data_IF_400427738155
#
_entry.id   IF_400427738155
#
_cell.length_a   1.000
_cell.length_b   1.000
_cell.length_c   1.000
_cell.angle_alpha   90.00
_cell.angle_beta   90.00
_cell.angle_gamma   90.00
#
_symmetry.space_group_name_H-M   'P 1'
#
loop_
_entity.id
_entity.type
_entity.pdbx_description
1 polymer ?
#
# COMPACT_ATOMS: atom_id res chain seq x y z
N UNK A 1 4.20 -21.56 33.80
CA UNK A 1 4.13 -22.20 32.32
C UNK A 1 5.32 -21.02 31.46
N UNK A 2 6.29 -21.38 30.92
CA UNK A 2 7.39 -20.90 30.24
C UNK A 2 6.79 -19.88 29.67
N UNK A 3 6.77 -18.55 29.40
CA UNK A 3 6.43 -17.65 28.67
C UNK A 3 6.86 -17.89 27.23
N UNK A 4 6.40 -18.56 26.01
CA UNK A 4 6.75 -18.03 24.63
C UNK A 4 7.72 -16.87 24.54
N UNK A 5 8.43 -16.85 24.16
CA UNK A 5 9.70 -16.12 24.36
C UNK A 5 8.98 -14.96 23.39
N UNK A 6 8.92 -13.36 23.44
CA UNK A 6 8.24 -12.57 22.72
C UNK A 6 9.75 -12.24 21.39
N UNK A 7 9.03 -12.16 20.05
CA UNK A 7 10.25 -12.36 19.24
C UNK A 7 9.43 -10.97 18.42
N UNK A 8 10.60 -10.00 18.03
CA UNK A 8 10.48 -9.16 16.59
C UNK A 8 9.26 -9.55 15.91
N UNK A 9 9.30 -10.44 15.42
CA UNK A 9 8.42 -10.80 14.56
C UNK A 9 6.62 -11.27 14.73
N UNK A 10 6.94 -11.26 16.28
CA UNK A 10 5.40 -11.34 17.19
C UNK A 10 5.00 -10.10 17.31
N UNK A 11 5.94 -9.45 17.43
CA UNK A 11 5.78 -7.52 17.90
C UNK A 11 4.84 -6.86 16.59
N UNK A 12 5.54 -7.05 15.74
CA UNK A 12 5.07 -6.76 14.10
C UNK A 12 3.91 -7.43 13.95
N UNK A 13 3.83 -8.64 14.20
CA UNK A 13 2.66 -9.16 13.80
C UNK A 13 1.57 -8.67 14.34
N UNK A 14 1.60 -8.57 15.77
CA UNK A 14 0.71 -8.36 16.35
C UNK A 14 0.08 -6.25 16.21
N UNK A 15 0.79 -5.60 15.88
CA UNK A 15 1.20 -3.91 15.63
C UNK A 15 0.24 -4.02 14.00
N UNK A 16 0.65 -5.38 13.18
CA UNK A 16 -0.44 -5.12 12.13
C UNK A 16 -1.82 -5.84 12.25
N UNK A 17 -1.90 -6.45 12.85
CA UNK A 17 -3.51 -6.84 13.80
C UNK A 17 -3.74 -5.64 14.48
N UNK A 18 -3.23 -4.91 15.15
CA UNK A 18 -3.72 -3.84 15.42
C UNK A 18 -4.28 -2.59 14.79
N UNK A 19 -3.58 -2.92 13.68
CA UNK A 19 -3.59 -0.99 11.93
C UNK A 19 -4.84 -1.85 11.43
N UNK A 20 -4.95 -3.47 11.24
CA UNK A 20 -6.44 -3.78 10.69
C UNK A 20 -7.48 -3.31 11.69
N UNK A 21 -7.67 -3.62 13.22
CA UNK A 21 -8.35 -3.43 13.80
C UNK A 21 -8.87 -2.17 14.41
N UNK A 22 -8.05 -1.00 13.62
CA UNK A 22 -8.10 0.20 13.56
C UNK A 22 -8.47 0.93 12.29
N UNK A 23 -8.38 0.23 11.65
CA UNK A 23 -9.38 0.61 10.42
C UNK A 23 -8.32 2.05 9.83
N UNK A 24 -9.10 2.82 8.83
CA UNK A 24 -8.43 4.06 8.01
C UNK A 24 -7.33 4.54 9.41
N UNK A 25 -7.42 4.76 10.61
CA UNK A 25 -6.69 5.24 11.64
C UNK A 25 -5.57 4.40 12.15
N UNK A 26 -5.87 2.94 12.06
CA UNK A 26 -5.03 2.55 12.36
C UNK A 26 -3.55 2.37 12.67
N UNK A 27 -2.94 3.07 11.48
CA UNK A 27 -1.30 3.18 11.43
C UNK A 27 -0.61 3.83 11.87
N UNK A 28 -1.91 5.18 11.96
CA UNK A 28 -1.50 6.62 12.76
C UNK A 28 -2.04 6.52 14.34
N UNK A 29 -2.72 6.01 14.73
CA UNK A 29 -2.81 5.23 16.01
C UNK A 29 -2.03 3.80 16.76
N UNK A 30 -1.47 3.64 16.26
CA UNK A 30 -0.42 2.70 16.18
C UNK A 30 0.28 3.16 17.76
N UNK A 31 0.67 2.52 18.82
CA UNK A 31 1.25 2.35 19.97
C UNK A 31 1.74 1.77 20.28
N UNK A 32 3.07 1.81 21.01
CA UNK A 32 3.49 0.78 21.66
C UNK A 32 3.01 -0.23 23.09
N UNK A 33 2.69 0.68 24.04
CA UNK A 33 1.40 0.72 24.69
C UNK A 33 0.28 -0.53 24.18
N UNK A 34 -0.19 -0.17 23.18
CA UNK A 34 -1.32 -0.97 22.82
C UNK A 34 -0.95 -2.48 22.00
N UNK A 35 0.33 -2.47 21.88
CA UNK A 35 1.33 -3.46 21.28
C UNK A 35 1.33 -4.53 22.66
N UNK A 36 1.76 -3.74 23.39
CA UNK A 36 2.45 -4.53 25.15
C UNK A 36 1.21 -5.27 25.63
N UNK A 37 0.14 -4.58 25.58
CA UNK A 37 -1.38 -4.67 25.96
C UNK A 37 -2.03 -6.23 25.42
N UNK A 38 -1.96 -6.01 23.73
CA UNK A 38 -2.26 -7.02 23.08
C UNK A 38 -1.23 -8.57 23.24
N UNK A 39 0.47 -8.16 23.49
CA UNK A 39 0.80 -9.00 23.60
C UNK A 39 1.52 -9.63 25.05
N UNK A 40 0.31 -9.23 25.92
CA UNK A 40 0.30 -9.50 27.60
C UNK A 40 1.59 -9.42 28.20
N UNK A 41 2.18 -8.18 27.71
CA UNK A 41 3.87 -7.84 28.59
C UNK A 41 3.60 -6.31 28.81
N UNK A 42 4.54 -6.26 29.78
CA UNK A 42 4.52 -5.13 30.21
C UNK A 42 5.73 -3.58 29.01
N UNK A 43 4.93 -2.56 28.31
CA UNK A 43 5.62 -1.57 27.17
C UNK A 43 7.11 -2.17 27.48
N UNK A 44 7.99 -1.76 28.53
CA UNK A 44 9.65 -1.54 28.50
C UNK A 44 10.16 -3.29 27.97
N UNK A 45 8.91 -4.65 27.76
CA UNK A 45 9.72 -5.48 27.43
C UNK A 45 9.42 -5.75 25.87
N UNK A 46 8.79 -4.31 24.99
CA UNK A 46 9.09 -4.68 23.53
C UNK A 46 10.33 -3.89 23.75
N UNK A 47 11.12 -3.24 23.78
CA UNK A 47 12.33 -2.59 23.41
C UNK A 47 13.46 -3.76 23.35
N UNK A 48 13.67 -4.62 23.85
CA UNK A 48 14.39 -5.90 23.38
C UNK A 48 14.03 -6.57 21.95
N UNK A 49 13.17 -6.05 21.27
CA UNK A 49 12.64 -6.59 19.89
C UNK A 49 12.21 -5.10 18.93
N UNK A 50 12.22 -4.09 19.42
CA UNK A 50 11.86 -3.51 18.19
C UNK A 50 12.75 -1.82 19.05
N UNK A 51 13.55 -1.08 18.46
CA UNK A 51 14.18 0.02 18.81
C UNK A 51 13.41 1.25 19.44
N UNK A 52 11.95 1.22 18.87
CA UNK A 52 11.19 2.66 19.14
C UNK A 52 10.01 2.49 18.55
N UNK A 53 9.09 3.46 18.58
CA UNK A 53 7.52 3.29 17.91
C UNK A 53 7.94 3.48 16.26
N UNK A 54 8.56 4.41 15.78
CA UNK A 54 9.27 4.73 14.27
C UNK A 54 9.72 3.12 13.98
N UNK A 55 10.76 2.73 14.66
CA UNK A 55 11.14 1.53 13.82
C UNK A 55 9.92 0.27 13.70
N UNK A 56 9.01 0.15 14.80
CA UNK A 56 8.22 -0.55 14.57
C UNK A 56 7.25 -0.17 13.43
N UNK A 57 6.83 1.27 13.21
CA UNK A 57 5.99 1.70 12.44
C UNK A 57 6.56 1.42 10.62
N UNK A 58 8.14 1.54 10.80
CA UNK A 58 9.05 0.66 9.39
C UNK A 58 8.53 -0.73 9.07
N UNK A 59 8.59 -1.29 10.34
CA UNK A 59 8.54 -2.66 10.05
C UNK A 59 7.20 -2.94 9.44
N UNK A 60 5.96 -2.75 9.67
CA UNK A 60 4.69 -2.05 9.48
C UNK A 60 4.27 -2.28 8.15
N UNK A 61 5.13 -0.87 7.88
CA UNK A 61 5.09 -0.09 6.27
C UNK A 61 5.97 -1.58 5.70
N UNK A 62 6.86 -2.27 6.00
CA UNK A 62 7.57 -3.15 4.85
C UNK A 62 6.77 -4.13 4.77
N UNK A 63 6.37 -5.21 5.78
CA UNK A 63 5.14 -6.03 5.29
C UNK A 63 4.07 -5.33 4.92
N UNK A 64 3.13 -4.15 4.84
CA UNK A 64 2.14 -3.78 4.06
C UNK A 64 2.36 -3.45 3.09
N UNK A 65 3.84 -3.31 2.55
CA UNK A 65 3.98 -3.16 0.92
C UNK A 65 4.55 -4.72 0.56
N UNK A 66 4.90 -5.14 1.00
CA UNK A 66 4.97 -6.87 0.55
C UNK A 66 3.71 -7.32 0.44
N UNK A 67 2.63 -6.97 1.07
CA UNK A 67 1.46 -7.66 1.11
C UNK A 67 0.72 -7.50 -0.14
N UNK A 68 0.28 -6.02 0.23
CA UNK A 68 -0.31 -4.70 -0.81
C UNK A 68 0.62 -5.79 -2.50
N UNK A 69 2.12 -5.29 -2.36
CA UNK A 69 2.72 -5.38 -3.88
C UNK A 69 2.37 -7.49 -4.48
N UNK A 70 2.40 -8.11 -3.58
CA UNK A 70 1.91 -9.49 -3.48
C UNK A 70 0.50 -9.23 -4.51
N UNK A 71 -0.44 -8.69 -3.81
CA UNK A 71 -1.96 -8.71 -3.87
C UNK A 71 -1.91 -8.11 -5.73
N UNK A 72 -1.19 -6.96 -5.69
CA UNK A 72 -1.21 -6.35 -7.16
C UNK A 72 -0.84 -7.38 -8.29
N UNK A 73 0.36 -8.30 -7.91
CA UNK A 73 1.13 -9.16 -8.81
C UNK A 73 -0.16 -9.99 -8.82
N UNK A 74 -0.42 -10.71 -7.86
CA UNK A 74 -1.44 -12.14 -8.34
C UNK A 74 -2.60 -11.80 -9.54
N UNK A 75 -3.18 -10.28 -9.20
CA UNK A 75 -4.51 -9.94 -9.75
C UNK A 75 -3.55 -9.43 -11.18
N UNK A 76 -2.47 -9.45 -11.39
CA UNK A 76 -2.16 -8.53 -12.90
C UNK A 76 -1.14 -9.90 -13.92
N UNK A 77 -1.20 -11.21 -13.07
CA UNK A 77 -0.58 -12.68 -13.61
C UNK A 77 -1.44 -12.50 -15.20
N UNK A 78 -0.58 -13.13 -15.85
CA UNK A 78 -1.20 -13.24 -17.45
C UNK A 78 -2.25 -12.45 -18.16
N UNK A 79 -2.13 -11.13 -17.65
CA UNK A 79 -2.84 -10.21 -18.28
C UNK A 79 -1.85 -8.81 -19.05
N UNK A 80 -2.09 -8.37 -19.74
CA UNK A 80 -1.58 -7.27 -20.67
C UNK A 80 -2.36 -5.92 -20.74
N UNK A 81 -1.71 -5.20 -21.60
CA UNK A 81 -2.17 -3.44 -22.18
C UNK A 81 -3.20 -3.07 -21.02
N UNK A 82 -4.68 -2.84 -21.22
CA UNK A 82 -5.78 -2.52 -20.76
C UNK A 82 -6.13 -3.36 -20.02
N UNK A 83 -6.41 -4.13 -19.79
CA UNK A 83 -6.96 -5.87 -18.67
C UNK A 83 -5.81 -5.94 -17.79
N UNK A 84 -4.56 -5.80 -18.01
CA UNK A 84 -3.59 -5.50 -16.75
C UNK A 84 -3.70 -4.34 -15.68
N UNK A 85 -3.77 -2.67 -16.55
CA UNK A 85 -4.49 -1.71 -16.04
C UNK A 85 -5.36 -1.89 -14.89
N UNK A 86 -6.65 -2.26 -15.56
CA UNK A 86 -8.09 -2.36 -15.02
C UNK A 86 -7.97 -3.53 -13.68
N UNK A 87 -7.38 -4.52 -13.95
CA UNK A 87 -6.81 -5.73 -12.81
C UNK A 87 -6.21 -4.75 -11.66
N UNK A 88 -5.11 -4.45 -12.11
CA UNK A 88 -4.11 -3.54 -11.07
C UNK A 88 -5.16 -2.43 -10.22
N UNK A 89 -6.18 -1.43 -10.91
CA UNK A 89 -6.74 -0.46 -10.53
C UNK A 89 -7.52 -1.74 -9.40
N UNK A 90 -8.19 -2.40 -9.80
CA UNK A 90 -8.85 -3.14 -8.63
C UNK A 90 -8.69 -3.61 -7.73
N UNK A 91 -7.44 -4.41 -7.99
CA UNK A 91 -6.73 -5.07 -6.56
C UNK A 91 -6.05 -3.80 -6.02
N UNK A 92 -5.79 -2.74 -6.25
CA UNK A 92 -5.80 -1.55 -5.42
C UNK A 92 -6.91 -1.27 -4.70
N UNK A 93 -7.90 -1.04 -5.16
CA UNK A 93 -9.36 -0.25 -4.12
C UNK A 93 -9.97 -1.79 -3.22
N UNK A 94 -9.59 -3.06 -3.63
CA UNK A 94 -10.17 -4.11 -2.73
C UNK A 94 -9.01 -3.95 -1.82
N UNK A 95 -7.41 -3.83 -1.88
CA UNK A 95 -6.68 -4.27 -1.09
C UNK A 95 -7.05 -3.10 0.02
N UNK A 96 -7.20 -2.25 -0.51
CA UNK A 96 -7.40 -0.51 0.39
C UNK A 96 -8.73 -0.44 1.44
N UNK A 97 -9.76 -1.64 0.49
CA UNK A 97 -10.95 -1.48 1.35
C UNK A 97 -10.93 -2.75 2.50
N UNK A 98 -10.28 -3.63 2.27
CA UNK A 98 -10.15 -4.98 2.98
C UNK A 98 -8.85 -4.62 3.98
N UNK A 99 -8.09 -3.32 4.11
CA UNK A 99 -6.97 -3.05 4.68
C UNK A 99 -6.72 -1.83 4.54
N UNK A 100 -7.56 -1.04 4.89
CA UNK A 100 -7.15 0.53 4.98
C UNK A 100 -6.01 1.33 6.31
N UNK A 101 -5.95 0.81 7.13
CA UNK A 101 -4.85 1.04 7.81
C UNK A 101 -3.71 -0.18 7.56
N UNK A 102 -3.57 -0.52 7.11
CA UNK A 102 -1.98 -1.25 6.07
C UNK A 102 -2.00 -0.22 5.13
N UNK A 103 -2.97 0.07 4.05
CA UNK A 103 -2.95 0.77 2.91
C UNK A 103 -2.31 2.09 3.21
N UNK A 104 -2.71 2.78 4.31
CA UNK A 104 -2.38 4.02 4.68
C UNK A 104 -0.87 3.77 5.02
N UNK A 105 0.18 2.78 5.68
CA UNK A 105 1.44 2.51 5.80
C UNK A 105 2.17 2.34 4.43
N UNK A 106 1.31 2.27 3.71
CA UNK A 106 2.04 1.36 2.42
C UNK A 106 2.34 3.02 1.54
N UNK A 107 1.31 4.21 1.76
CA UNK A 107 1.59 5.33 1.49
C UNK A 107 2.67 6.15 2.12
N UNK A 108 3.82 5.88 2.72
CA UNK A 108 4.59 5.97 3.54
C UNK A 108 5.58 5.93 2.71
N UNK A 109 6.26 7.35 2.23
CA UNK A 109 7.45 7.29 1.05
C UNK A 109 8.76 7.32 2.60
N UNK A 110 9.66 6.15 1.68
CA UNK A 110 10.42 5.90 2.69
C UNK A 110 12.08 7.02 2.51
N UNK A 111 12.75 7.03 3.04
CA UNK A 111 13.80 8.32 3.29
C UNK A 111 14.71 7.87 2.37
N UNK A 112 15.16 8.39 1.29
CA UNK A 112 16.22 7.58 0.52
C UNK A 112 17.69 7.90 1.33
N UNK A 113 17.98 8.68 2.37
CA UNK A 113 19.36 9.21 2.79
C UNK A 113 19.24 8.74 4.32
N UNK A 114 18.34 7.99 4.70
CA UNK A 114 17.72 7.02 6.09
C UNK A 114 18.52 5.40 5.86
N UNK A 115 19.45 5.44 6.47
CA UNK A 115 20.01 3.60 6.16
C UNK A 115 19.01 2.74 6.70
N UNK A 116 17.50 3.24 7.68
CA UNK A 116 17.38 2.53 8.24
C UNK A 116 15.84 2.17 7.74
N UNK A 117 15.71 2.75 6.69
CA UNK A 117 14.75 2.69 5.51
C UNK A 117 15.10 1.85 4.30
N UNK A 118 16.44 1.75 3.99
CA UNK A 118 16.48 0.69 3.52
C UNK A 118 15.70 -1.00 3.22
N UNK A 119 15.26 -1.19 3.97
CA UNK A 119 14.46 -2.35 3.49
C UNK A 119 13.06 -1.67 2.84
N UNK A 120 12.62 -0.18 3.40
CA UNK A 120 11.73 -0.20 3.13
C UNK A 120 11.67 0.07 1.71
N UNK A 121 12.81 0.82 1.40
CA UNK A 121 12.99 1.85 0.14
C UNK A 121 13.06 0.55 -1.17
N UNK A 122 13.38 -0.85 -0.48
CA UNK A 122 13.80 -1.71 -1.21
C UNK A 122 12.08 -2.23 -2.02
N UNK A 123 11.43 -2.69 -0.40
CA UNK A 123 9.34 -2.94 -1.09
C UNK A 123 9.17 -1.82 -1.76
N UNK A 124 9.20 -0.75 -1.21
CA UNK A 124 8.41 0.02 -2.34
C UNK A 124 8.90 0.11 -3.64
N UNK A 125 10.17 -0.12 -4.02
CA UNK A 125 10.61 -0.28 -5.39
C UNK A 125 10.34 -1.27 -6.17
N UNK A 126 10.14 -2.40 -5.76
CA UNK A 126 9.32 -3.40 -6.05
C UNK A 126 7.75 -3.50 -6.34
N UNK A 127 7.29 -2.72 -5.36
CA UNK A 127 6.23 -2.03 -5.65
C UNK A 127 5.73 -1.34 -7.41
N UNK A 128 6.65 -0.34 -6.78
CA UNK A 128 6.66 0.15 -8.28
C UNK A 128 7.27 -0.36 -9.57
N UNK A 129 7.68 -1.42 -9.65
CA UNK A 129 7.73 -2.47 -10.60
C UNK A 129 6.76 -3.43 -10.87
N UNK A 130 5.92 -3.32 -9.95
CA UNK A 130 4.63 -4.29 -10.53
C UNK A 130 3.73 -3.05 -11.33
N UNK A 131 3.80 -1.82 -10.77
CA UNK A 131 2.98 -0.80 -11.63
C UNK A 131 3.93 -0.82 -13.16
N UNK A 132 5.01 -0.76 -13.37
CA UNK A 132 6.24 -0.10 -14.50
C UNK A 132 5.63 -1.48 -15.54
N UNK A 133 6.21 -2.70 -14.18
CA UNK A 133 5.16 -3.83 -15.75
C UNK A 133 4.14 -3.93 -16.17
N UNK A 134 3.04 -3.67 -15.49
CA UNK A 134 1.58 -3.49 -16.36
C UNK A 134 1.54 -2.49 -17.43
N UNK A 135 2.82 -1.35 -17.41
CA UNK A 135 2.34 -0.31 -17.86
C UNK A 135 3.35 -0.40 -19.33
N UNK A 136 4.48 -1.71 -19.66
CA UNK A 136 5.22 -1.86 -20.58
C UNK A 136 4.29 -2.46 -21.82
N UNK A 137 2.63 -2.86 -21.39
CA UNK A 137 2.08 -3.31 -22.62
C UNK A 137 1.66 -1.71 -23.48
N UNK A 138 1.70 -0.81 -22.75
CA UNK A 138 1.64 0.45 -23.75
C UNK A 138 2.60 1.16 -24.36
N UNK A 139 3.89 0.15 -24.81
CA UNK A 139 4.93 1.12 -25.79
C UNK A 139 5.06 2.29 -25.22
N UNK A 140 5.10 2.87 -23.86
CA UNK A 140 5.39 4.56 -23.57
C UNK A 140 6.75 4.71 -24.07
N UNK A 141 6.92 5.83 -24.90
CA UNK A 141 8.62 6.00 -24.70
C UNK A 141 9.24 6.42 -22.89
N UNK A 142 10.41 6.11 -22.80
CA UNK A 142 11.08 5.80 -22.21
C UNK A 142 11.25 7.22 -21.06
N UNK A 143 10.97 8.06 -21.62
CA UNK A 143 11.27 9.23 -20.91
C UNK A 143 9.57 10.13 -20.11
N UNK A 144 8.39 8.91 -20.39
CA UNK A 144 6.93 9.09 -20.19
C UNK A 144 6.77 8.03 -19.30
N UNK A 145 7.66 6.69 -19.46
CA UNK A 145 7.41 5.99 -18.37
C UNK A 145 7.58 6.08 -16.86
N UNK A 146 8.08 7.08 -15.86
CA UNK A 146 7.69 7.57 -14.77
C UNK A 146 6.58 8.77 -15.08
N UNK A 147 6.54 9.04 -15.60
CA UNK A 147 5.37 10.05 -15.74
C UNK A 147 3.60 8.95 -15.84
N UNK A 148 3.87 8.45 -16.79
CA UNK A 148 2.45 7.44 -16.58
C UNK A 148 2.49 6.58 -15.15
N UNK A 149 3.28 6.11 -14.98
CA UNK A 149 3.83 5.10 -13.44
C UNK A 149 3.15 6.07 -11.98
N UNK A 150 3.77 7.57 -12.42
CA UNK A 150 3.25 8.45 -11.52
C UNK A 150 1.88 8.78 -11.19
N UNK A 151 1.35 9.11 -12.79
CA UNK A 151 -0.34 9.78 -12.90
C UNK A 151 -0.97 8.31 -12.86
N UNK A 152 -0.62 6.98 -12.66
CA UNK A 152 -1.58 5.81 -12.34
C UNK A 152 -2.16 6.08 -11.24
N UNK A 153 -0.71 5.94 -10.52
CA UNK A 153 -0.02 5.93 -8.73
C UNK A 153 -1.61 7.11 -7.96
N UNK A 154 -1.14 8.04 -8.81
CA UNK A 154 -1.95 9.30 -8.00
C UNK A 154 -3.10 9.52 -8.36
N UNK A 155 -3.57 8.63 -9.39
CA UNK A 155 -4.96 9.03 -10.05
C UNK A 155 -6.25 7.56 -8.91
N UNK A 156 -5.55 6.87 -8.98
CA UNK A 156 -5.74 5.22 -7.92
C UNK A 156 -5.68 5.66 -6.33
N UNK A 157 -4.80 6.29 -6.16
CA UNK A 157 -4.73 7.01 -4.79
C UNK A 157 -5.68 7.81 -4.38
N UNK A 158 -6.05 8.96 -5.10
CA UNK A 158 -6.99 9.67 -4.98
C UNK A 158 -8.34 9.30 -4.63
N UNK A 159 -8.84 8.48 -6.03
CA UNK A 159 -10.36 7.95 -5.54
C UNK A 159 -10.15 7.00 -4.43
N UNK A 160 -9.26 6.39 -4.38
CA UNK A 160 -8.85 5.49 -2.88
C UNK A 160 -9.16 6.17 -1.92
N UNK A 161 -8.27 7.48 -1.47
CA UNK A 161 -8.50 8.43 -0.13
C UNK A 161 -9.68 8.53 -0.22
N UNK A 162 -10.74 9.30 -1.06
CA UNK A 162 -11.36 10.16 -1.12
C UNK A 162 -12.62 8.80 -0.68
N UNK A 163 -12.71 7.81 -1.27
CA UNK A 163 -13.54 6.77 -1.03
C UNK A 163 -13.55 6.63 0.80
N UNK A 164 -12.10 5.74 1.00
CA UNK A 164 -11.82 5.80 2.21
C UNK A 164 -12.48 6.67 3.58
N UNK A 165 -12.05 7.94 3.13
CA UNK A 165 -12.38 9.15 4.35
C UNK A 165 -13.88 9.70 3.43
N UNK A 166 -14.78 8.62 3.10
CA UNK A 166 -16.24 8.84 2.90
C UNK A 166 -16.18 10.41 2.21
N UNK A 167 -15.85 10.82 1.49
CA UNK A 167 -15.45 11.96 0.31
C UNK A 167 -17.38 11.71 -0.52
N UNK A 168 -16.80 10.64 -0.88
CA UNK A 168 -18.45 10.06 -1.88
C UNK A 168 -19.42 10.04 -1.14
N UNK A 169 -20.49 11.11 -0.75
CA UNK A 169 -21.95 11.34 -0.36
C UNK A 169 -22.96 11.51 -1.09
N UNK A 170 -22.77 11.30 -2.50
CA UNK A 170 -23.99 11.29 -3.15
C UNK A 170 -24.56 9.94 -3.03
N UNK A 171 -25.59 9.89 -3.56
CA UNK A 171 -26.20 8.29 -3.37
C UNK A 171 -25.98 7.86 -5.02
N UNK A 172 -25.00 7.98 -5.77
CA UNK A 172 -25.23 7.36 -7.00
C UNK A 172 -23.51 6.42 -6.28
N UNK A 173 -23.85 5.18 -7.27
CA UNK A 173 -23.30 4.46 -7.19
C UNK A 173 -21.65 3.80 -7.30
N UNK A 174 -21.00 3.99 -5.73
CA UNK A 174 -19.45 4.01 -6.55
C UNK A 174 -18.62 3.04 -6.95
N UNK A 175 -19.04 1.82 -7.35
CA UNK A 175 -18.53 0.75 -8.50
C UNK A 175 -18.68 1.50 -9.65
N UNK A 176 -19.65 1.87 -9.97
CA UNK A 176 -19.83 2.36 -11.78
C UNK A 176 -18.78 3.96 -11.53
N UNK A 177 -19.06 4.68 -10.71
CA UNK A 177 -18.14 5.57 -10.26
C UNK A 177 -16.44 4.97 -10.72
N UNK A 178 -15.94 4.13 -10.15
CA UNK A 178 -15.11 3.99 -10.19
C UNK A 178 -14.32 2.80 -11.69
N UNK A 179 -15.40 2.30 -12.48
CA UNK A 179 -15.59 1.84 -13.54
C UNK A 179 -15.14 3.18 -14.82
N UNK A 180 -15.89 4.21 -14.49
CA UNK A 180 -15.46 5.67 -15.12
C UNK A 180 -14.07 6.12 -15.23
N UNK A 181 -13.89 6.13 -13.56
CA UNK A 181 -12.47 6.25 -13.06
C UNK A 181 -11.32 5.99 -13.46
N UNK A 182 -11.10 4.37 -14.00
CA UNK A 182 -10.60 3.62 -14.52
C UNK A 182 -10.60 3.72 -16.32
N UNK A 183 -11.49 3.45 -16.89
CA UNK A 183 -12.09 3.83 -18.17
C UNK A 183 -11.32 5.16 -18.19
N UNK A 184 -11.27 6.40 -17.73
CA UNK A 184 -10.65 7.54 -17.87
C UNK A 184 -9.19 7.63 -17.71
N UNK A 185 -8.81 6.68 -16.67
CA UNK A 185 -7.05 6.28 -16.70
C UNK A 185 -6.38 5.78 -17.68
N UNK A 186 -7.26 5.03 -18.71
CA UNK A 186 -7.00 3.95 -19.90
C UNK A 186 -6.83 4.97 -21.11
N UNK A 187 -7.64 5.87 -20.91
CA UNK A 187 -7.81 7.19 -22.12
C UNK A 187 -6.66 7.86 -22.31
N UNK A 188 -6.28 8.27 -20.99
CA UNK A 188 -5.14 9.21 -20.74
C UNK A 188 -4.09 8.06 -20.79
N UNK A 189 -3.88 7.16 -20.62
CA UNK A 189 -2.48 6.37 -20.80
C UNK A 189 -2.50 6.12 -22.07
N UNK A 190 -3.62 5.66 -23.38
CA UNK A 190 -3.41 5.62 -24.49
C UNK A 190 -3.03 6.90 -25.27
N UNK A 191 -3.54 8.20 -24.61
CA UNK A 191 -2.96 9.48 -25.32
C UNK A 191 -1.31 9.77 -25.06
N UNK A 192 -0.87 8.90 -24.29
CA UNK A 192 0.44 9.57 -23.83
C UNK A 192 1.43 8.51 -24.96
N UNK A 193 0.49 7.68 -25.83
CA UNK A 193 1.70 6.33 -26.76
C UNK A 193 1.51 7.10 -27.80
N UNK A 194 1.24 8.33 -27.98
CA UNK A 194 0.42 9.28 -29.49
C UNK A 194 1.44 10.58 -29.62
N UNK A 195 1.59 10.76 -28.93
CA UNK A 195 2.68 12.44 -28.72
C UNK A 195 3.86 12.32 -29.42
N UNK A 196 4.01 12.45 -30.83
CA UNK A 196 5.18 12.91 -31.06
C UNK A 196 4.44 14.54 -31.66
#
# INVERSE_FOLDING_TARGET
MARAGLSQAAVVRIAVDLVDAGGPTGFADLALAKVAAQAGVATPSLYKHVGSLAALRREVAVVSVEDYTRALTDATVGLAGPDAVAALAHATRRYARAHPGRYAAVQVAPDPDDPADAALSAAAGRSVQVVAAVLRGFDLPEDRTIDAIRSVRASLHGFVALELGGGFRLPDDLDQSFEVHVRSMLAGLTALTGGS
#
